data_IF_953080074239
#
_entry.id   IF_953080074239
#
_cell.length_a   1.000
_cell.length_b   1.000
_cell.length_c   1.000
_cell.angle_alpha   90.00
_cell.angle_beta   90.00
_cell.angle_gamma   90.00
#
_symmetry.space_group_name_H-M   'P 1'
#
loop_
_entity.id
_entity.type
_entity.pdbx_description
1 polymer ?
#
# COMPACT_ATOMS: atom_id res chain seq x y z
N UNK A 1 -3.96 30.29 2.44
CA UNK A 1 -2.54 30.11 2.97
C UNK A 1 -2.07 30.03 1.56
N UNK A 2 -1.38 31.22 1.09
CA UNK A 2 -0.58 31.02 -0.27
C UNK A 2 0.36 30.31 0.21
N UNK A 3 0.91 29.63 -1.39
CA UNK A 3 2.19 29.23 -1.43
C UNK A 3 2.93 29.96 -2.49
N UNK A 4 3.78 30.55 -1.76
CA UNK A 4 4.94 31.04 -2.71
C UNK A 4 6.17 30.60 -3.67
N UNK A 5 5.61 29.96 -4.35
CA UNK A 5 6.45 28.64 -5.54
C UNK A 5 6.23 29.05 -6.82
N UNK A 6 5.12 29.97 -7.07
CA UNK A 6 5.37 29.99 -8.92
C UNK A 6 4.51 31.33 -9.04
N UNK A 7 5.49 32.88 -9.03
CA UNK A 7 4.81 33.86 -10.04
C UNK A 7 4.17 33.56 -11.26
N UNK A 8 2.30 33.26 -11.31
CA UNK A 8 2.06 33.62 -12.58
C UNK A 8 0.22 32.77 -12.69
N UNK A 9 0.17 31.81 -11.72
CA UNK A 9 -1.05 31.09 -12.01
C UNK A 9 -1.90 31.62 -10.67
N UNK A 10 -2.60 31.96 -10.66
CA UNK A 10 -3.85 31.87 -9.77
C UNK A 10 -4.61 30.94 -9.31
N UNK A 11 -3.95 30.11 -8.74
CA UNK A 11 -4.52 28.90 -8.12
C UNK A 11 -5.57 28.56 -7.02
N UNK A 12 -6.70 28.65 -7.46
CA UNK A 12 -8.10 28.92 -6.46
C UNK A 12 -7.94 27.77 -5.63
N UNK A 13 -7.92 27.76 -4.28
CA UNK A 13 -7.44 26.59 -3.37
C UNK A 13 -9.19 27.13 -2.66
N UNK A 14 -9.90 25.68 -2.41
CA UNK A 14 -11.03 25.73 -1.57
C UNK A 14 -10.68 24.26 -0.35
N UNK A 15 -10.78 24.51 0.73
CA UNK A 15 -10.72 23.52 1.46
C UNK A 15 -12.28 22.66 1.06
N UNK A 16 -12.46 21.24 0.85
CA UNK A 16 -13.79 20.24 0.59
C UNK A 16 -13.73 19.56 2.22
N UNK A 17 -14.36 19.58 3.46
CA UNK A 17 -13.73 18.89 4.24
C UNK A 17 -14.57 17.44 4.07
N UNK A 18 -15.68 17.65 2.88
CA UNK A 18 -16.41 16.13 3.25
C UNK A 18 -15.67 15.30 2.28
N UNK A 19 -14.39 15.85 0.99
CA UNK A 19 -13.36 15.26 1.07
C UNK A 19 -12.29 14.48 1.42
N UNK A 20 -12.00 15.36 2.68
CA UNK A 20 -10.88 15.24 3.47
C UNK A 20 -11.11 14.30 4.29
N UNK A 21 -12.14 14.03 4.81
CA UNK A 21 -12.78 12.90 5.84
C UNK A 21 -13.38 11.77 4.92
N UNK A 22 -13.32 11.92 3.66
CA UNK A 22 -13.66 10.47 2.95
C UNK A 22 -13.44 9.59 3.59
N UNK A 23 -14.03 8.23 3.61
CA UNK A 23 -13.38 6.90 3.81
C UNK A 23 -12.70 6.03 2.47
N UNK A 24 -11.64 5.42 2.77
CA UNK A 24 -11.65 4.60 1.51
C UNK A 24 -11.89 3.23 1.43
N UNK A 25 -12.49 2.89 0.81
CA UNK A 25 -13.43 1.57 0.82
C UNK A 25 -12.14 0.25 1.23
N UNK A 26 -12.94 -0.41 2.35
CA UNK A 26 -12.18 -1.52 2.10
C UNK A 26 -11.27 -2.40 1.21
N UNK A 27 -10.12 -2.61 1.04
CA UNK A 27 -9.25 -3.62 0.08
C UNK A 27 -8.46 -4.22 0.50
N UNK A 28 -8.47 -5.55 -0.17
CA UNK A 28 -7.44 -6.36 -0.04
C UNK A 28 -6.85 -7.34 -1.55
N UNK A 29 -5.70 -6.99 -1.63
CA UNK A 29 -5.10 -7.18 -3.01
C UNK A 29 -4.46 -8.56 -2.79
N UNK A 30 -4.83 -9.44 -3.99
CA UNK A 30 -4.81 -10.91 -3.74
C UNK A 30 -3.43 -11.57 -3.60
N UNK A 31 -3.23 -12.37 -2.81
CA UNK A 31 -1.96 -13.08 -2.33
C UNK A 31 -1.23 -13.37 -3.78
N UNK A 32 -0.20 -12.72 -3.85
CA UNK A 32 1.13 -13.65 -5.16
C UNK A 32 1.62 -14.34 -4.31
N UNK A 33 1.57 -15.64 -5.32
CA UNK A 33 2.63 -16.69 -5.09
C UNK A 33 4.28 -16.14 -5.42
N UNK A 34 5.03 -16.23 -4.25
CA UNK A 34 6.04 -16.01 -4.37
C UNK A 34 7.20 -17.22 -4.16
N UNK A 35 8.31 -16.76 -4.85
CA UNK A 35 9.29 -17.87 -4.57
C UNK A 35 9.62 -17.91 -3.04
N UNK A 36 10.33 -19.49 -2.45
CA UNK A 36 10.94 -19.51 -1.46
C UNK A 36 12.20 -18.36 -0.96
N UNK A 37 12.55 -18.22 -2.59
CA UNK A 37 13.83 -16.69 -2.22
C UNK A 37 13.01 -15.54 -1.80
N UNK A 38 12.35 -15.39 -2.74
CA UNK A 38 11.28 -13.87 -2.50
C UNK A 38 11.01 -13.58 -1.13
N UNK A 39 10.02 -14.86 -0.55
CA UNK A 39 9.97 -15.15 1.14
C UNK A 39 10.77 -14.72 2.03
N UNK A 40 12.35 -15.42 1.89
CA UNK A 40 13.37 -15.01 2.94
C UNK A 40 13.93 -13.14 3.02
N UNK A 41 13.93 -12.67 1.46
CA UNK A 41 14.09 -11.94 1.60
C UNK A 41 13.22 -10.54 1.86
N UNK A 42 11.81 -10.72 1.47
CA UNK A 42 10.95 -10.04 1.78
C UNK A 42 10.95 -10.32 3.65
N UNK A 43 11.07 -11.17 4.27
CA UNK A 43 11.09 -11.22 5.61
C UNK A 43 12.22 -10.38 6.23
N UNK A 44 13.20 -11.17 5.89
CA UNK A 44 14.44 -10.04 6.16
C UNK A 44 14.61 -8.78 5.86
N UNK A 45 14.34 -8.13 5.30
CA UNK A 45 13.79 -6.87 4.62
C UNK A 45 13.00 -5.84 5.36
N UNK A 46 12.01 -6.65 6.03
CA UNK A 46 10.36 -6.23 6.61
C UNK A 46 11.30 -6.14 7.92
N UNK A 47 12.15 -7.27 8.42
CA UNK A 47 12.44 -7.26 9.66
C UNK A 47 13.86 -5.99 10.11
N UNK A 48 14.53 -5.91 9.26
CA UNK A 48 15.48 -4.82 9.32
C UNK A 48 14.56 -3.39 9.38
N UNK A 49 13.66 -3.13 8.36
CA UNK A 49 12.67 -1.82 8.16
C UNK A 49 11.89 -1.85 9.41
N UNK A 50 11.62 -2.79 10.54
CA UNK A 50 10.77 -3.08 11.78
C UNK A 50 12.25 -2.03 12.62
N UNK A 51 13.32 -2.98 12.89
CA UNK A 51 14.34 -2.57 13.81
C UNK A 51 14.70 -1.33 13.41
N UNK A 52 14.80 -0.51 11.57
CA UNK A 52 14.80 0.99 11.64
C UNK A 52 13.61 1.54 11.90
N UNK A 53 12.66 1.45 12.79
CA UNK A 53 11.85 2.38 13.19
C UNK A 53 10.51 2.69 12.05
N UNK A 54 10.94 2.06 10.76
CA UNK A 54 10.21 2.50 8.93
C UNK A 54 8.68 1.82 8.94
N UNK A 55 8.72 0.31 9.53
CA UNK A 55 7.41 0.06 9.61
C UNK A 55 7.14 -0.78 10.73
N UNK A 56 5.85 -1.22 11.45
CA UNK A 56 5.54 -2.07 12.62
C UNK A 56 4.38 -2.62 12.20
N UNK A 57 4.30 -4.03 13.36
CA UNK A 57 3.07 -4.79 13.12
C UNK A 57 1.96 -4.15 13.85
N UNK A 58 0.90 -4.68 12.53
CA UNK A 58 -0.22 -4.43 13.00
C UNK A 58 -1.10 -5.93 12.49
N UNK A 59 -2.68 -5.82 13.63
CA UNK A 59 -3.51 -6.59 13.05
C UNK A 59 -4.06 -6.56 12.10
N UNK A 60 -4.52 -7.87 10.99
CA UNK A 60 -4.92 -7.34 9.69
C UNK A 60 -6.62 -6.62 9.33
N UNK A 61 -7.42 -6.63 10.97
CA UNK A 61 -8.61 -5.66 11.36
C UNK A 61 -8.69 -4.29 11.80
N UNK A 62 -6.92 -4.13 11.45
CA UNK A 62 -6.53 -2.65 11.83
C UNK A 62 -6.55 -1.68 10.01
N UNK A 63 -6.67 -2.74 9.29
CA UNK A 63 -6.19 -2.07 8.06
C UNK A 63 -7.02 -2.02 6.97
N UNK A 64 -7.33 -0.33 7.01
CA UNK A 64 -8.43 -0.38 5.80
C UNK A 64 -7.80 -0.71 4.40
N UNK A 65 -6.51 -0.96 4.14
CA UNK A 65 -6.12 -1.22 2.69
C UNK A 65 -4.56 -2.29 3.21
N UNK A 66 -5.11 -3.14 2.34
CA UNK A 66 -3.85 -4.61 2.47
C UNK A 66 -3.46 -4.25 0.86
N UNK A 67 -2.19 -4.22 0.31
CA UNK A 67 -1.26 -4.12 -0.56
C UNK A 67 0.02 -5.20 -0.32
N UNK A 68 -0.07 -5.35 -1.74
CA UNK A 68 1.11 -6.03 -1.70
C UNK A 68 2.57 -5.75 -1.68
N UNK A 69 3.31 -6.75 -1.20
CA UNK A 69 5.02 -6.38 -1.10
C UNK A 69 5.33 -6.47 -2.39
N UNK A 70 6.66 -5.76 -2.54
CA UNK A 70 6.96 -5.72 -4.01
C UNK A 70 8.81 -5.48 -4.09
N UNK A 71 9.72 -6.86 -4.05
CA UNK A 71 11.38 -6.56 -3.83
C UNK A 71 11.36 -6.17 -5.43
N UNK A 72 12.40 -4.76 -5.18
CA UNK A 72 12.90 -4.38 -6.53
C UNK A 72 14.64 -4.82 -6.29
N UNK A 73 15.28 -5.52 -6.80
CA UNK A 73 16.45 -5.86 -6.81
C UNK A 73 17.32 -4.92 -7.60
N UNK A 74 18.36 -4.38 -6.75
CA UNK A 74 19.12 -3.38 -7.02
C UNK A 74 20.50 -4.63 -7.86
N UNK A 75 20.34 -5.73 -8.45
CA UNK A 75 21.87 -6.30 -9.03
C UNK A 75 22.35 -5.55 -10.02
N UNK A 76 23.59 -5.13 -10.23
CA UNK A 76 24.33 -4.91 -11.53
C UNK A 76 24.28 -6.00 -12.63
N UNK A 77 23.85 -5.60 -14.07
CA UNK A 77 23.59 -6.41 -14.99
C UNK A 77 25.26 -7.02 -15.25
N UNK A 78 25.04 -7.74 -15.87
CA UNK A 78 25.88 -9.00 -15.74
C UNK A 78 27.09 -8.45 -16.92
N UNK A 79 28.14 -9.00 -17.27
CA UNK A 79 28.59 -8.50 -18.51
C UNK A 79 28.11 -8.80 -19.84
N UNK A 80 27.13 -9.86 -19.88
CA UNK A 80 26.11 -10.40 -20.81
C UNK A 80 24.89 -9.16 -20.84
N UNK A 81 24.82 -8.51 -20.25
CA UNK A 81 23.49 -7.54 -19.93
C UNK A 81 22.69 -8.09 -19.65
N UNK A 82 22.58 -8.97 -18.86
CA UNK A 82 21.50 -9.76 -18.22
C UNK A 82 21.07 -9.61 -16.67
N UNK A 83 20.20 -9.54 -16.15
CA UNK A 83 19.71 -9.10 -14.37
C UNK A 83 20.04 -10.49 -13.99
N UNK A 84 20.96 -10.14 -12.85
CA UNK A 84 21.56 -11.35 -12.20
C UNK A 84 20.29 -11.86 -11.22
N UNK A 85 20.25 -13.45 -11.76
CA UNK A 85 19.31 -13.70 -10.79
C UNK A 85 19.11 -13.89 -9.60
N UNK A 86 18.12 -13.16 -8.44
CA UNK A 86 17.76 -13.11 -7.16
C UNK A 86 17.92 -14.77 -6.55
N UNK A 87 18.77 -14.53 -5.72
CA UNK A 87 19.27 -15.30 -4.54
C UNK A 87 19.15 -14.88 -3.01
N UNK A 88 19.21 -15.50 -2.45
CA UNK A 88 19.55 -15.15 -0.98
C UNK A 88 20.68 -15.26 -0.46
N UNK A 89 21.60 -14.61 0.13
CA UNK A 89 23.09 -14.95 0.64
C UNK A 89 23.42 -15.92 1.09
N UNK A 90 24.19 -16.49 0.55
CA UNK A 90 25.06 -17.77 1.69
C UNK A 90 25.50 -17.64 2.79
N UNK A 91 25.79 -18.38 3.61
CA UNK A 91 26.53 -18.07 5.03
C UNK A 91 27.43 -17.20 4.96
N UNK A 92 28.68 -17.15 4.04
CA UNK A 92 29.54 -16.37 3.89
C UNK A 92 29.65 -14.88 3.52
N UNK A 93 28.59 -14.76 3.21
CA UNK A 93 28.09 -13.03 2.43
C UNK A 93 27.65 -12.01 3.68
N UNK A 94 27.21 -12.91 4.27
CA UNK A 94 26.61 -12.15 5.51
C UNK A 94 25.41 -11.10 5.31
N UNK A 95 24.51 -10.88 6.29
CA UNK A 95 22.68 -10.09 6.05
C UNK A 95 23.11 -9.01 5.66
N UNK A 96 23.74 -8.67 5.49
CA UNK A 96 24.01 -6.75 5.13
C UNK A 96 23.91 -7.24 3.50
N UNK A 97 23.94 -8.15 2.76
CA UNK A 97 24.33 -8.04 1.47
C UNK A 97 22.66 -8.58 0.67
N UNK A 98 22.12 -9.10 1.76
CA UNK A 98 20.55 -8.32 1.42
C UNK A 98 20.00 -7.47 1.13
N UNK A 99 20.38 -6.34 2.33
CA UNK A 99 20.04 -4.75 2.20
C UNK A 99 20.77 -4.12 1.50
N UNK A 100 22.12 -4.33 1.18
CA UNK A 100 22.46 -3.60 -0.44
C UNK A 100 21.65 -3.89 -1.41
N UNK A 101 21.76 -5.09 -1.37
CA UNK A 101 21.14 -5.62 -3.15
C UNK A 101 19.10 -5.37 -3.10
N UNK A 102 18.83 -5.57 -1.86
CA UNK A 102 16.80 -5.50 -2.46
C UNK A 102 16.55 -4.25 -1.28
N UNK A 103 15.35 -3.83 -1.88
CA UNK A 103 14.67 -3.21 -1.60
C UNK A 103 12.87 -3.69 -1.71
N UNK A 104 12.29 -3.47 -0.46
CA UNK A 104 10.81 -3.95 -0.32
C UNK A 104 10.46 -2.58 -0.41
N UNK A 105 9.10 -2.78 -1.43
CA UNK A 105 8.16 -1.21 -1.31
C UNK A 105 6.70 -2.04 -1.22
N UNK A 106 6.04 -1.06 -1.56
CA UNK A 106 4.43 -1.72 -1.75
C UNK A 106 3.97 -1.11 -3.32
N UNK A 107 2.94 -1.75 -3.76
CA UNK A 107 2.16 -1.58 -5.04
C UNK A 107 1.12 -0.61 -4.83
N UNK A 108 1.54 0.39 -4.93
CA UNK A 108 0.64 2.17 -4.51
C UNK A 108 -0.40 2.21 -5.68
N UNK A 109 -0.34 1.56 -6.66
CA UNK A 109 -1.26 1.88 -8.31
C UNK A 109 -2.32 1.70 -7.66
N UNK A 110 -3.05 0.73 -6.96
CA UNK A 110 -4.69 0.86 -6.44
C UNK A 110 -5.04 1.83 -6.01
N UNK A 111 -3.98 2.51 -4.94
CA UNK A 111 -4.21 3.50 -3.95
C UNK A 111 -4.01 4.99 -5.07
N UNK A 112 -3.46 4.97 -6.11
CA UNK A 112 -3.11 6.17 -6.87
C UNK A 112 -4.27 6.31 -8.04
N UNK A 113 -5.33 5.25 -7.83
CA UNK A 113 -6.48 4.99 -8.66
C UNK A 113 -7.48 5.21 -8.52
N UNK A 114 -7.96 5.55 -7.11
CA UNK A 114 -8.91 5.68 -6.43
C UNK A 114 -9.70 6.53 -7.41
N UNK A 115 -11.15 6.27 -7.08
CA UNK A 115 -11.66 7.02 -7.59
C UNK A 115 -13.33 7.40 -6.69
N UNK A 116 -13.18 8.73 -6.42
CA UNK A 116 -14.85 9.69 -5.34
C UNK A 116 -15.87 8.90 -6.06
N UNK A 117 -16.76 8.61 -4.98
CA UNK A 117 -18.00 8.27 -5.11
C UNK A 117 -19.06 8.85 -3.85
N UNK A 118 -20.00 8.00 -3.76
CA UNK A 118 -21.00 8.64 -2.97
C UNK A 118 -22.01 7.11 -2.29
N UNK A 119 -21.76 6.92 -1.24
CA UNK A 119 -22.78 5.63 -0.85
C UNK A 119 -24.47 6.42 -0.57
N UNK A 120 -25.14 5.69 -0.46
CA UNK A 120 -26.72 5.81 -0.31
C UNK A 120 -27.29 6.91 0.09
N UNK A 121 -26.78 7.46 1.26
CA UNK A 121 -26.56 8.49 1.94
C UNK A 121 -25.97 9.68 1.67
N UNK A 122 -25.30 9.60 0.34
CA UNK A 122 -24.84 10.51 -0.25
C UNK A 122 -23.17 11.35 0.41
N UNK A 123 -22.92 10.21 1.08
CA UNK A 123 -21.91 10.30 2.00
C UNK A 123 -20.47 10.42 0.79
N UNK A 124 -19.44 10.60 0.92
CA UNK A 124 -18.60 10.42 -0.32
C UNK A 124 -17.43 9.97 0.38
N UNK A 125 -16.84 8.57 -0.33
CA UNK A 125 -15.87 7.67 -0.25
C UNK A 125 -15.07 7.23 -1.53
N UNK A 126 -13.92 6.61 -1.09
CA UNK A 126 -12.99 6.46 -2.23
C UNK A 126 -13.12 5.21 -2.76
N UNK A 127 -12.69 4.68 -3.89
CA UNK A 127 -12.90 3.12 -4.55
C UNK A 127 -11.83 2.78 -4.87
N UNK A 128 -11.56 1.64 -5.05
CA UNK A 128 -10.33 1.57 -6.01
C UNK A 128 -10.97 1.18 -7.74
N UNK A 129 -10.82 1.73 -8.71
CA UNK A 129 -11.13 2.37 -10.06
C UNK A 129 -11.41 0.90 -10.76
N UNK A 130 -11.34 -0.59 -10.68
CA UNK A 130 -11.25 -1.87 -10.98
C UNK A 130 -12.49 -2.09 -10.18
N UNK A 131 -12.86 -1.84 -8.98
CA UNK A 131 -14.41 -2.09 -8.43
C UNK A 131 -15.34 -1.64 -8.94
N UNK A 132 -15.52 -1.06 -9.65
CA UNK A 132 -16.36 0.11 -9.74
C UNK A 132 -17.05 -0.66 -10.98
N UNK A 133 -17.39 -1.52 -10.93
CA UNK A 133 -18.29 -2.98 -12.58
C UNK A 133 -19.60 -3.55 -11.26
N UNK A 134 -19.41 -3.06 -9.87
CA UNK A 134 -20.97 -3.66 -9.45
C UNK A 134 -21.42 -2.98 -7.63
N UNK A 135 -21.79 -1.45 -7.74
CA UNK A 135 -22.56 -1.03 -6.69
C UNK A 135 -22.65 -1.77 -5.90
N UNK A 136 -23.92 -2.71 -5.87
CA UNK A 136 -24.18 -3.56 -5.11
C UNK A 136 -23.21 -4.49 -4.11
N UNK A 137 -22.24 -5.02 -4.93
CA UNK A 137 -21.30 -5.71 -3.99
C UNK A 137 -20.10 -5.12 -3.38
N UNK A 138 -20.26 -3.70 -3.61
CA UNK A 138 -19.62 -2.75 -3.15
C UNK A 138 -19.96 -2.15 -2.02
N UNK A 139 -21.67 -1.77 -1.42
CA UNK A 139 -22.59 -1.46 -0.89
C UNK A 139 -22.26 -2.51 0.37
N UNK A 140 -22.48 -3.80 0.04
CA UNK A 140 -22.70 -5.15 1.14
C UNK A 140 -21.15 -5.20 1.93
N UNK A 141 -20.12 -4.97 1.51
CA UNK A 141 -18.97 -5.19 2.62
C UNK A 141 -18.38 -3.73 2.91
N UNK A 142 -19.27 -2.71 2.83
CA UNK A 142 -18.48 -1.39 3.41
C UNK A 142 -19.49 -1.43 4.91
N UNK A 143 -20.87 -1.66 5.50
CA UNK A 143 -21.44 -2.14 5.99
C UNK A 143 -21.07 -3.25 7.00
N UNK A 144 -20.33 -4.29 6.65
CA UNK A 144 -19.66 -5.81 7.34
C UNK A 144 -18.21 -5.09 7.80
N UNK A 145 -17.68 -3.64 7.36
CA UNK A 145 -16.20 -3.12 7.74
C UNK A 145 -16.35 -1.90 9.04
N UNK A 146 -17.71 -1.70 8.86
CA UNK A 146 -18.10 -0.33 10.07
C UNK A 146 -18.18 -1.46 11.39
N UNK A 147 -17.10 -0.86 12.37
CA UNK A 147 -17.49 -1.27 14.05
C UNK A 147 -18.70 -1.26 14.31
N UNK A 148 -18.97 -2.36 14.34
CA UNK A 148 -20.85 -3.10 15.26
C UNK A 148 -20.95 -1.43 16.70
N UNK A 149 -22.22 -0.77 16.41
CA UNK A 149 -21.94 0.34 17.32
C UNK A 149 -22.21 -0.22 18.84
N UNK A 150 -22.77 -2.04 19.40
CA UNK A 150 -22.34 -2.34 20.28
C UNK A 150 -20.95 -2.17 20.99
N UNK A 151 -20.22 -2.38 19.84
CA UNK A 151 -18.41 -1.96 20.15
C UNK A 151 -17.83 -0.65 20.95
N UNK A 152 -19.01 0.19 21.15
CA UNK A 152 -18.40 1.38 22.12
C UNK A 152 -19.10 1.33 23.82
N UNK A 153 -19.64 0.22 24.05
CA UNK A 153 -20.22 0.26 25.27
C UNK A 153 -19.40 -1.18 25.57
N UNK A 154 -18.31 -0.90 26.82
CA UNK A 154 -17.57 -2.33 27.19
C UNK A 154 -15.95 -1.12 27.48
#
# INVERSE_FOLDING_TARGET
VEDDRSPGHHRVRCRCEPLEIAPVYPYREKLRRKSDVDQRIEHHRLLTMEGEGKVTRCSEGACTTILATVIVDKAKKTNSGEAEPRRYPGPSEGPESVDSRYRVTLDCRVINRLVLTHDSNGRFLFVPGASVTNESATKAAYRQSEPSPSARLG
#
